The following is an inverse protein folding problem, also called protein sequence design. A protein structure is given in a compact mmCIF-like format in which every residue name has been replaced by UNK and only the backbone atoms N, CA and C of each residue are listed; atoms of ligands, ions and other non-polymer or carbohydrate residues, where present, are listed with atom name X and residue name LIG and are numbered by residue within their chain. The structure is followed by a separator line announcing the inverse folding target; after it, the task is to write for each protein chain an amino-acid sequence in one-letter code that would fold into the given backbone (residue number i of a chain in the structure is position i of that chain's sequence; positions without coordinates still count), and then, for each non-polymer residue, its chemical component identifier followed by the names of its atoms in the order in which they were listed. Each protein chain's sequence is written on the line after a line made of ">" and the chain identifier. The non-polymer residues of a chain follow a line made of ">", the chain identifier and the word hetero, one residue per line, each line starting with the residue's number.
data_IF_185898390105
#
_entry.id   IF_185898390105
#
_cell.length_a   1.000
_cell.length_b   1.000
_cell.length_c   1.000
_cell.angle_alpha   90.00
_cell.angle_beta   90.00
_cell.angle_gamma   90.00
#
_symmetry.space_group_name_H-M   'P 1'
#
loop_
_entity.id
_entity.type
_entity.pdbx_description
1 polymer ?
#
# COMPACT_ATOMS: atom_id res chain seq x y z
N UNK A 1 49.55 -3.74 -36.37
CA UNK A 1 49.69 -3.54 -34.89
C UNK A 1 48.79 -3.10 -34.36
N UNK A 2 47.67 -2.64 -34.59
CA UNK A 2 46.58 -1.88 -34.30
C UNK A 2 45.17 -1.79 -33.89
N UNK A 3 45.01 -3.43 -34.05
CA UNK A 3 42.91 -3.37 -34.20
C UNK A 3 42.98 -3.68 -32.74
N UNK A 4 43.29 -3.38 -31.84
CA UNK A 4 42.62 -3.60 -29.95
C UNK A 4 42.01 -2.24 -29.49
N UNK A 5 42.16 -1.32 -30.51
CA UNK A 5 41.95 -0.21 -29.09
C UNK A 5 40.45 0.37 -29.51
N UNK A 6 39.70 0.36 -30.29
CA UNK A 6 38.74 0.98 -30.69
C UNK A 6 37.42 -0.35 -30.08
N UNK A 7 37.87 -1.59 -29.96
CA UNK A 7 36.51 -2.41 -29.16
C UNK A 7 36.59 -1.50 -27.44
N UNK A 8 37.98 -1.48 -26.88
CA UNK A 8 37.86 -0.71 -25.52
C UNK A 8 37.27 0.36 -25.01
N UNK A 9 37.22 1.14 -26.50
CA UNK A 9 36.52 3.13 -26.23
C UNK A 9 35.01 2.71 -26.01
N UNK A 10 35.02 1.52 -27.26
CA UNK A 10 33.49 1.80 -27.51
C UNK A 10 32.45 0.79 -26.12
N UNK A 11 33.25 -0.04 -24.85
CA UNK A 11 33.39 -0.33 -24.40
C UNK A 11 32.68 0.10 -22.96
N UNK A 12 34.51 1.39 -22.87
CA UNK A 12 34.05 2.30 -21.97
C UNK A 12 33.15 3.50 -22.00
N UNK A 13 32.97 3.76 -23.12
CA UNK A 13 31.71 4.59 -23.94
C UNK A 13 29.73 4.45 -23.31
N UNK A 14 30.22 2.89 -24.17
CA UNK A 14 29.05 1.80 -23.25
C UNK A 14 28.46 2.00 -21.63
N UNK A 15 29.66 1.51 -20.62
CA UNK A 15 29.39 1.54 -19.71
C UNK A 15 29.32 3.10 -18.75
N UNK A 16 29.84 4.27 -19.36
CA UNK A 16 29.69 5.51 -19.05
C UNK A 16 27.92 5.74 -18.85
N UNK A 17 27.80 5.29 -20.22
CA UNK A 17 26.15 5.59 -20.34
C UNK A 17 25.01 4.45 -19.59
N UNK A 18 26.11 3.04 -19.57
CA UNK A 18 24.97 2.64 -18.64
C UNK A 18 25.18 3.33 -17.21
N UNK A 19 26.13 3.81 -16.78
CA UNK A 19 26.20 4.15 -15.28
C UNK A 19 25.91 5.63 -15.20
N UNK A 20 24.98 6.54 -16.15
CA UNK A 20 24.42 7.46 -16.44
C UNK A 20 22.67 7.46 -16.12
N UNK A 21 22.48 6.14 -17.00
CA UNK A 21 21.01 5.83 -16.82
C UNK A 21 20.61 5.52 -15.41
N UNK A 22 21.50 4.27 -14.89
CA UNK A 22 21.53 3.92 -13.37
C UNK A 22 21.22 5.20 -12.18
N UNK A 23 22.22 6.25 -12.49
CA UNK A 23 21.97 7.35 -11.61
C UNK A 23 20.67 8.25 -11.97
N UNK A 24 20.39 8.22 -13.17
CA UNK A 24 19.32 9.12 -13.31
C UNK A 24 18.16 7.96 -12.92
N UNK A 25 17.80 6.71 -12.48
CA UNK A 25 17.14 5.96 -12.17
C UNK A 25 16.80 5.78 -10.91
N UNK A 26 18.05 5.64 -9.99
CA UNK A 26 18.09 6.35 -8.54
C UNK A 26 17.74 7.75 -8.27
N UNK A 27 18.01 8.60 -9.09
CA UNK A 27 17.57 10.04 -8.64
C UNK A 27 16.20 10.45 -9.01
N UNK A 28 15.06 9.68 -9.57
CA UNK A 28 14.22 9.97 -10.26
C UNK A 28 13.01 9.61 -9.09
N UNK A 29 13.49 8.40 -8.27
CA UNK A 29 12.63 7.40 -7.33
C UNK A 29 12.05 8.43 -6.19
N UNK A 30 12.97 9.45 -5.68
CA UNK A 30 11.96 10.08 -4.65
C UNK A 30 11.47 11.24 -5.22
N UNK A 31 10.94 11.85 -6.03
CA UNK A 31 9.86 13.48 -6.32
C UNK A 31 9.10 12.91 -6.05
N UNK A 32 8.37 11.58 -5.72
CA UNK A 32 6.52 11.64 -6.32
C UNK A 32 6.01 11.57 -4.81
N UNK A 33 6.59 11.74 -3.44
CA UNK A 33 6.30 11.51 -1.93
C UNK A 33 5.51 12.80 -1.48
N UNK A 34 5.36 13.83 -2.15
CA UNK A 34 4.90 15.10 -1.26
C UNK A 34 3.77 16.11 -1.70
N UNK A 35 2.51 15.53 -2.01
CA UNK A 35 1.58 16.12 -2.21
C UNK A 35 0.25 14.97 -1.49
N UNK A 36 0.66 15.45 -0.24
CA UNK A 36 -0.62 15.33 0.68
C UNK A 36 -0.71 16.49 0.78
N UNK A 37 -2.18 16.77 -0.02
CA UNK A 37 -2.90 17.67 0.45
C UNK A 37 -3.70 17.59 1.41
N UNK A 38 -3.69 18.92 2.38
CA UNK A 38 -4.66 19.32 3.28
C UNK A 38 -6.34 18.83 3.74
N UNK A 39 -6.22 17.79 3.02
CA UNK A 39 -7.97 17.62 3.00
C UNK A 39 -8.34 17.60 4.48
N UNK A 40 -8.92 18.69 4.89
CA UNK A 40 -9.84 18.53 6.17
C UNK A 40 -9.43 18.53 7.05
N UNK A 41 -9.15 18.48 8.16
CA UNK A 41 -8.53 18.52 9.57
C UNK A 41 -9.93 17.07 10.66
N UNK A 42 -10.86 17.13 10.09
CA UNK A 42 -11.80 16.22 10.59
C UNK A 42 -11.42 14.66 9.70
N UNK A 43 -10.93 14.81 8.64
CA UNK A 43 -10.89 13.34 7.71
C UNK A 43 -12.32 13.17 6.77
N UNK A 44 -12.46 12.76 5.56
CA UNK A 44 -13.71 12.86 4.87
C UNK A 44 -14.64 11.92 5.42
N UNK A 45 -16.38 12.12 5.99
CA UNK A 45 -16.72 11.30 6.02
C UNK A 45 -16.78 10.21 5.66
N UNK A 46 -16.89 9.16 6.98
CA UNK A 46 -16.46 7.91 6.44
C UNK A 46 -15.02 7.39 6.91
N UNK A 47 -13.99 8.15 7.38
CA UNK A 47 -13.03 8.04 6.80
C UNK A 47 -12.56 6.99 8.37
N UNK A 48 -13.25 6.89 8.86
CA UNK A 48 -12.91 5.59 9.94
C UNK A 48 -13.18 4.63 9.66
N UNK A 49 -13.85 4.30 8.79
CA UNK A 49 -13.92 3.05 8.17
C UNK A 49 -13.14 2.46 7.28
N UNK A 50 -11.67 3.13 7.22
CA UNK A 50 -10.64 2.35 6.57
C UNK A 50 -9.89 1.91 7.07
N UNK A 51 -9.96 2.38 8.74
CA UNK A 51 -9.27 1.50 9.52
C UNK A 51 -9.32 0.36 10.07
N UNK A 52 -10.48 -0.50 9.54
CA UNK A 52 -10.65 -1.67 9.46
C UNK A 52 -11.57 -2.15 10.54
N UNK A 53 -12.06 -3.54 10.80
CA UNK A 53 -12.12 -3.80 12.30
C UNK A 53 -12.26 -5.47 12.62
N UNK A 54 -12.06 -5.43 13.57
CA UNK A 54 -12.02 -6.82 14.18
C UNK A 54 -10.15 -6.93 14.47
N UNK A 55 -9.88 -7.27 15.17
CA UNK A 55 -8.21 -7.80 15.48
C UNK A 55 -8.08 -8.59 14.65
N UNK A 56 -8.37 -9.73 13.92
CA UNK A 56 -7.83 -10.54 13.09
C UNK A 56 -8.25 -10.40 11.89
N UNK A 57 -8.79 -10.02 11.18
CA UNK A 57 -8.87 -9.22 9.82
C UNK A 57 -7.92 -8.16 10.20
N UNK A 58 -7.66 -7.20 10.65
CA UNK A 58 -6.21 -6.51 10.91
C UNK A 58 -5.03 -7.15 10.98
N UNK A 59 -4.73 -7.72 11.90
CA UNK A 59 -4.14 -8.95 11.83
C UNK A 59 -3.98 -9.99 10.89
N UNK A 60 -4.61 -9.97 9.26
CA UNK A 60 -4.49 -10.37 8.19
C UNK A 60 -3.98 -9.26 7.22
N UNK A 61 -3.75 -7.93 7.43
CA UNK A 61 -3.67 -6.89 6.80
C UNK A 61 -4.69 -6.29 6.25
N UNK A 62 -5.83 -6.39 7.50
CA UNK A 62 -7.14 -6.18 6.24
C UNK A 62 -8.06 -7.09 5.32
N UNK A 63 -7.25 -8.11 5.24
CA UNK A 63 -7.92 -9.09 4.49
C UNK A 63 -8.67 -10.47 4.83
N UNK A 64 -10.10 -9.97 4.94
CA UNK A 64 -11.34 -11.16 5.89
C UNK A 64 -12.20 -11.31 5.17
N UNK A 65 -12.18 -10.84 3.19
CA UNK A 65 -13.23 -10.44 2.68
C UNK A 65 -13.96 -12.16 2.35
N UNK A 66 -13.06 -13.11 2.63
CA UNK A 66 -13.30 -14.92 2.35
C UNK A 66 -13.77 -15.23 3.75
N UNK A 67 -13.85 -14.73 4.87
CA UNK A 67 -14.07 -15.13 5.63
C UNK A 67 -15.80 -15.29 6.34
N UNK A 68 -16.41 -15.70 6.46
CA UNK A 68 -17.93 -15.46 7.81
C UNK A 68 -17.85 -16.36 8.58
N UNK A 69 -17.14 -16.21 9.85
CA UNK A 69 -16.87 -16.71 10.72
C UNK A 69 -16.92 -15.77 12.10
N UNK A 70 -17.22 -14.55 12.20
CA UNK A 70 -17.67 -13.26 12.87
C UNK A 70 -18.55 -12.34 12.12
N UNK A 71 -18.86 -11.49 13.19
CA UNK A 71 -19.89 -10.56 13.31
C UNK A 71 -19.28 -9.45 12.13
N UNK A 72 -17.73 -9.28 12.10
CA UNK A 72 -17.56 -8.02 11.09
C UNK A 72 -17.53 -8.94 9.57
N UNK A 73 -17.92 -10.06 9.49
CA UNK A 73 -18.54 -10.00 8.09
C UNK A 73 -19.13 -8.94 7.27
N UNK A 74 -20.06 -8.51 7.83
CA UNK A 74 -20.87 -7.33 7.31
C UNK A 74 -19.99 -6.19 6.67
N UNK A 75 -18.99 -6.11 7.57
CA UNK A 75 -18.09 -4.55 7.14
C UNK A 75 -16.97 -5.23 5.92
N UNK A 76 -16.44 -6.43 5.57
CA UNK A 76 -15.47 -6.91 4.73
C UNK A 76 -16.70 -7.75 3.44
N UNK A 77 -17.51 -7.87 3.85
CA UNK A 77 -18.00 -8.96 2.69
C UNK A 77 -19.51 -9.18 3.17
N UNK A 78 -20.43 -8.61 2.98
CA UNK A 78 -22.18 -8.48 3.29
C UNK A 78 -22.73 -9.53 2.27
N UNK A 79 -22.02 -10.23 1.48
CA UNK A 79 -22.75 -11.39 1.23
C UNK A 79 -22.01 -12.71 1.43
N UNK A 80 -21.50 -12.36 3.06
CA UNK A 80 -20.73 -13.63 3.40
C UNK A 80 -22.21 -13.80 4.68
N UNK A 81 -22.59 -12.55 4.93
CA UNK A 81 -23.77 -12.98 6.18
C UNK A 81 -24.25 -14.49 6.20
N UNK A 82 -24.86 -14.53 4.39
CA UNK A 82 -26.06 -15.86 4.66
C UNK A 82 -24.98 -17.19 5.08
N UNK A 83 -24.16 -17.61 5.75
CA UNK A 83 -23.21 -18.69 5.64
C UNK A 83 -23.06 -18.32 7.26
N UNK A 84 -23.29 -17.38 8.00
CA UNK A 84 -23.10 -17.05 9.38
C UNK A 84 -24.71 -17.54 10.06
N UNK A 85 -24.23 -18.58 11.00
CA UNK A 85 -25.37 -19.13 11.51
C UNK A 85 -25.35 -18.95 12.72
N UNK A 86 -26.68 -18.56 13.28
CA UNK A 86 -26.68 -18.23 15.38
C UNK A 86 -26.95 -16.48 15.04
N UNK A 87 -26.95 -16.10 16.65
CA UNK A 87 -26.96 -14.54 16.77
C UNK A 87 -25.48 -14.37 17.30
N UNK A 88 -24.44 -13.41 16.47
CA UNK A 88 -23.13 -13.18 16.61
C UNK A 88 -23.69 -11.86 16.92
N UNK A 89 -23.01 -11.23 17.89
CA UNK A 89 -22.36 -9.80 18.31
C UNK A 89 -20.94 -9.71 18.24
N UNK A 90 -20.60 -8.54 17.75
CA UNK A 90 -19.38 -8.23 17.87
C UNK A 90 -18.69 -6.40 18.29
N UNK A 91 -17.90 -6.00 18.63
CA UNK A 91 -17.54 -4.79 19.23
C UNK A 91 -15.88 -4.71 18.71
N UNK A 92 -16.08 -3.30 18.43
CA UNK A 92 -14.52 -3.28 17.96
C UNK A 92 -14.04 -1.64 18.70
N UNK A 93 -12.63 -0.96 19.04
CA UNK A 93 -12.50 -0.54 19.88
C UNK A 93 -11.27 0.10 18.83
N UNK A 94 -11.46 1.37 17.97
CA UNK A 94 -10.22 2.06 17.28
C UNK A 94 -9.72 2.86 18.06
N UNK A 95 -8.32 3.47 18.14
CA UNK A 95 -7.87 4.89 18.72
C UNK A 95 -7.86 6.37 17.56
N UNK A 96 -8.67 6.74 17.07
CA UNK A 96 -8.83 7.80 16.28
C UNK A 96 -8.30 8.86 17.10
N UNK A 97 -7.55 9.80 16.25
CA UNK A 97 -7.28 10.99 16.40
C UNK A 97 -8.13 11.99 15.68
N UNK A 98 -9.06 12.14 16.69
CA UNK A 98 -9.92 13.24 15.50
C UNK A 98 -8.57 14.36 16.27
N UNK A 99 -8.47 15.14 15.30
CA UNK A 99 -8.00 16.51 15.08
C UNK A 99 -8.50 17.49 16.00
N UNK A 100 -7.82 17.95 16.84
CA UNK A 100 -7.89 18.90 17.65
C UNK A 100 -6.76 20.61 17.88
#
# INVERSE_FOLDING_TARGET
>A
MGESDGGQLKYASQKLMLNFIIVTLFFCRPVQKSFADDIGRGGYAGAFLRMGLGARGMGMGGGSVALADDGFVTYYNPAGLVFLSGHWFTANLNTMALDR
#
